data_IF_685296061587
#
_entry.id   IF_685296061587
#
_cell.length_a   1.000
_cell.length_b   1.000
_cell.length_c   1.000
_cell.angle_alpha   90.00
_cell.angle_beta   90.00
_cell.angle_gamma   90.00
#
_symmetry.space_group_name_H-M   'P 1'
#
loop_
_entity.id
_entity.type
_entity.pdbx_description
1 polymer ?
#
# COMPACT_ATOMS: atom_id res chain seq x y z
N UNK A 1 10.09 -2.57 -5.89
CA UNK A 1 8.83 -2.41 -6.23
C UNK A 1 8.44 -1.24 -6.45
N UNK A 2 7.43 -1.14 -7.43
CA UNK A 2 6.82 -0.03 -8.01
C UNK A 2 5.47 0.63 -8.01
N UNK A 3 5.56 2.20 -7.35
CA UNK A 3 3.71 2.48 -7.20
C UNK A 3 3.17 2.21 -8.48
N UNK A 4 2.12 1.70 -8.40
CA UNK A 4 0.87 1.88 -9.61
C UNK A 4 0.09 2.62 -9.57
N UNK A 5 -0.87 2.30 -8.58
CA UNK A 5 -2.12 3.22 -8.43
C UNK A 5 -2.98 3.03 -6.91
N UNK A 6 -3.73 4.45 -6.55
CA UNK A 6 -4.39 3.91 -5.81
C UNK A 6 -6.01 3.80 -5.96
N UNK A 7 -7.01 3.46 -4.61
CA UNK A 7 -8.18 3.05 -4.47
C UNK A 7 -8.87 4.58 -5.55
N UNK A 8 -8.99 5.37 -5.45
CA UNK A 8 -9.07 6.43 -5.85
C UNK A 8 -9.03 6.89 -7.69
N UNK A 9 -8.51 6.16 -8.04
CA UNK A 9 -8.34 6.40 -9.56
C UNK A 9 -8.34 4.42 -10.11
N UNK A 10 -9.31 3.66 -9.69
CA UNK A 10 -9.63 2.20 -10.33
C UNK A 10 -11.23 2.38 -9.91
N UNK A 11 -11.80 1.73 -10.84
CA UNK A 11 -13.06 0.95 -10.90
C UNK A 11 -13.24 -0.27 -10.13
N UNK A 12 -14.41 -0.35 -9.23
CA UNK A 12 -14.70 -1.33 -8.28
C UNK A 12 -14.18 -3.01 -8.54
N UNK A 13 -14.54 -3.21 -10.27
CA UNK A 13 -13.85 -4.61 -10.54
C UNK A 13 -12.36 -4.61 -10.78
N UNK A 14 -11.69 -3.89 -11.06
CA UNK A 14 -10.38 -3.34 -10.93
C UNK A 14 -9.77 -4.03 -9.07
N UNK A 15 -10.59 -3.14 -8.21
CA UNK A 15 -9.97 -2.83 -6.97
C UNK A 15 -10.11 -4.16 -6.54
N UNK A 16 -11.59 -4.82 -6.81
CA UNK A 16 -12.34 -6.40 -6.74
C UNK A 16 -10.48 -7.42 -6.83
N UNK A 17 -10.26 -6.78 -8.03
CA UNK A 17 -9.35 -8.04 -8.68
C UNK A 17 -7.71 -7.80 -7.95
N UNK A 18 -7.88 -6.60 -7.26
CA UNK A 18 -6.04 -6.22 -6.85
C UNK A 18 -5.80 -6.77 -5.57
N UNK A 19 -7.37 -6.80 -4.27
CA UNK A 19 -7.69 -7.31 -3.59
C UNK A 19 -7.97 -8.71 -3.39
N UNK A 20 -8.04 -9.68 -4.73
CA UNK A 20 -8.28 -10.85 -4.69
C UNK A 20 -7.10 -11.43 -3.53
N UNK A 21 -7.53 -12.56 -2.98
CA UNK A 21 -6.74 -13.30 -1.64
C UNK A 21 -5.59 -12.07 -1.39
N UNK A 22 -6.18 -10.89 -0.45
CA UNK A 22 -5.28 -10.24 0.04
C UNK A 22 -5.31 -10.24 1.64
N UNK A 23 -4.08 -10.82 2.27
CA UNK A 23 -4.07 -10.99 3.46
C UNK A 23 -3.32 -9.85 4.03
N UNK A 24 -3.21 -9.86 5.50
CA UNK A 24 -2.25 -8.71 6.24
C UNK A 24 -0.83 -8.83 5.99
N UNK A 25 -0.23 -8.04 6.06
CA UNK A 25 1.22 -7.86 6.12
C UNK A 25 1.74 -7.08 7.20
N UNK A 26 2.63 -7.31 7.85
CA UNK A 26 3.55 -6.37 8.53
C UNK A 26 3.82 -4.64 8.17
N UNK A 27 2.71 -3.68 9.09
CA UNK A 27 3.38 -2.62 8.20
C UNK A 27 4.73 -2.14 8.25
N UNK A 28 5.06 -2.50 9.34
CA UNK A 28 6.63 -1.59 9.74
C UNK A 28 7.36 -2.29 8.62
N UNK A 29 7.25 -3.65 8.38
CA UNK A 29 8.81 -3.97 7.23
C UNK A 29 8.01 -3.43 6.15
N UNK A 30 6.53 -3.09 5.60
CA UNK A 30 6.08 -2.70 4.17
C UNK A 30 6.60 -0.91 3.86
N UNK A 31 6.92 -0.52 4.76
CA UNK A 31 7.52 1.02 5.18
C UNK A 31 8.47 0.88 4.80
N UNK A 32 9.61 -0.11 6.20
CA UNK A 32 10.99 0.10 6.15
C UNK A 32 11.05 0.01 4.27
N UNK A 33 10.59 -0.70 3.18
CA UNK A 33 11.04 -1.28 1.70
C UNK A 33 10.36 0.02 1.24
N UNK A 34 8.94 0.52 1.58
CA UNK A 34 8.81 2.06 0.74
C UNK A 34 9.75 3.01 0.75
N UNK A 35 10.61 3.02 2.36
CA UNK A 35 11.30 4.01 2.08
C UNK A 35 12.50 3.83 1.49
N UNK A 36 13.22 2.51 1.74
CA UNK A 36 14.40 1.97 0.69
C UNK A 36 14.54 1.96 -0.74
N UNK A 37 12.79 1.61 -1.24
CA UNK A 37 12.82 1.61 -3.09
C UNK A 37 11.98 2.41 -3.42
N UNK A 38 10.95 3.77 -2.53
CA UNK A 38 10.03 4.50 -2.96
C UNK A 38 10.12 5.97 -2.35
N UNK A 39 11.45 5.97 -2.31
CA UNK A 39 11.71 7.20 -0.90
C UNK A 39 10.67 8.27 -1.54
N UNK A 40 10.70 9.26 -3.12
CA UNK A 40 9.63 9.72 -2.99
C UNK A 40 8.42 9.96 -2.58
N UNK A 41 7.39 8.22 -2.77
CA UNK A 41 6.31 8.09 -2.07
C UNK A 41 6.23 7.77 -0.56
N UNK A 42 7.41 7.82 0.07
CA UNK A 42 7.85 7.73 1.69
C UNK A 42 7.40 8.85 2.19
N UNK A 43 7.77 9.95 1.12
CA UNK A 43 7.59 11.85 2.11
C UNK A 43 6.62 12.11 1.68
N UNK A 44 6.16 11.94 0.06
CA UNK A 44 4.72 12.28 -0.12
C UNK A 44 3.68 11.76 0.83
N UNK A 45 3.27 10.55 1.46
CA UNK A 45 2.43 10.40 2.39
C UNK A 45 2.83 10.41 3.81
N UNK A 46 4.28 10.83 4.04
CA UNK A 46 4.47 11.36 5.04
C UNK A 46 4.55 9.69 6.22
N UNK A 47 5.15 9.21 5.67
CA UNK A 47 5.29 7.78 6.39
C UNK A 47 6.03 7.39 7.49
N UNK A 48 6.97 8.79 8.17
CA UNK A 48 7.40 9.07 9.23
C UNK A 48 6.76 8.97 10.48
N UNK A 49 5.46 9.00 10.17
CA UNK A 49 4.37 9.45 11.16
C UNK A 49 3.47 8.51 11.58
N UNK A 50 2.65 8.75 12.42
CA UNK A 50 1.84 7.19 12.82
C UNK A 50 0.99 7.15 11.74
N UNK A 51 0.51 5.80 11.37
CA UNK A 51 -0.41 5.69 10.71
C UNK A 51 -1.70 4.81 11.54
N UNK A 52 -2.91 5.35 11.82
CA UNK A 52 -3.99 5.08 11.86
C UNK A 52 -4.47 3.83 11.37
N UNK A 53 -4.31 3.42 10.24
CA UNK A 53 -4.69 2.37 9.37
C UNK A 53 -3.39 1.11 9.02
N UNK A 54 -2.49 1.36 9.96
CA UNK A 54 -1.27 0.68 9.70
C UNK A 54 -1.97 -0.90 9.51
N UNK A 55 -3.08 -1.20 10.54
CA UNK A 55 -3.38 -2.50 10.68
C UNK A 55 -4.74 -2.98 9.84
N UNK A 56 -4.66 -2.11 8.91
CA UNK A 56 -5.51 -2.60 7.20
C UNK A 56 -4.61 -2.81 6.52
N UNK A 57 -3.15 -3.06 6.28
CA UNK A 57 -2.49 -2.78 5.07
C UNK A 57 -2.55 -4.29 4.86
N UNK A 58 -2.20 -4.70 3.61
CA UNK A 58 -2.31 -5.88 2.80
C UNK A 58 -1.39 -6.10 1.93
N UNK A 59 -1.77 -7.77 1.66
CA UNK A 59 -0.56 -7.99 0.40
C UNK A 59 -0.84 -9.06 -0.61
N UNK A 60 -0.92 -8.97 -1.50
CA UNK A 60 -1.37 -10.34 -2.73
C UNK A 60 -0.43 -10.78 -2.90
N UNK A 61 -0.37 -12.01 -4.04
CA UNK A 61 1.05 -12.64 -4.21
C UNK A 61 2.01 -11.25 -4.91
N UNK A 62 0.97 -10.98 -5.46
CA UNK A 62 1.75 -9.17 -6.73
C UNK A 62 1.82 -8.09 -6.08
N UNK A 63 1.21 -7.81 -4.88
CA UNK A 63 1.14 -5.94 -4.61
C UNK A 63 1.59 -6.34 -3.04
N UNK A 64 1.73 -5.09 -2.74
CA UNK A 64 1.56 -4.56 -1.40
C UNK A 64 0.72 -3.61 -1.51
N UNK A 65 -0.26 -3.67 -0.19
CA UNK A 65 -1.43 -2.66 -0.49
C UNK A 65 -1.34 -1.93 1.47
N UNK A 66 -0.88 -0.87 1.05
CA UNK A 66 -0.78 0.61 2.22
C UNK A 66 -1.50 0.88 2.27
N UNK A 67 -2.63 1.12 3.11
CA UNK A 67 -3.15 1.76 3.58
C UNK A 67 -2.99 3.33 4.16
N UNK A 68 -3.34 3.94 3.76
CA UNK A 68 -3.00 5.43 4.53
C UNK A 68 -4.17 6.68 4.31
N UNK A 69 -4.27 7.33 5.14
CA UNK A 69 -5.08 7.87 5.06
C UNK A 69 -6.72 7.74 4.35
N UNK A 70 -6.82 6.52 4.52
CA UNK A 70 -8.26 6.09 3.96
C UNK A 70 -7.78 5.63 2.78
N UNK A 71 -7.07 5.41 1.56
CA UNK A 71 -6.32 5.14 0.59
C UNK A 71 -5.88 3.96 0.68
N UNK A 72 -6.40 2.98 -0.22
CA UNK A 72 -5.43 1.95 -0.76
C UNK A 72 -4.09 2.37 -1.76
N UNK A 73 -3.28 1.91 -1.66
CA UNK A 73 -1.61 2.35 -2.21
C UNK A 73 -1.36 1.14 -2.77
N UNK A 74 -1.55 0.79 -4.09
CA UNK A 74 -1.16 -0.88 -4.90
C UNK A 74 0.08 -0.17 -4.98
N UNK A 75 1.19 -1.61 -4.69
CA UNK A 75 2.48 -1.00 -4.80
C UNK A 75 3.00 -2.52 -5.05
N UNK A 76 3.48 -2.15 -6.67
CA UNK A 76 3.82 -3.98 -7.34
C UNK A 76 5.03 -4.83 -6.75
N UNK A 77 5.35 -5.38 -6.07
CA UNK A 77 6.53 -6.13 -5.40
C UNK A 77 7.68 -6.00 -6.43
#
# INVERSE_FOLDING_TARGET
MIYETNCTQLSISEWTMLMKHARSCSYRLLVQRIRKELPDLYESLALQYPNPYAGQCRQTLTHYILVHSAIEYFIRK
#
